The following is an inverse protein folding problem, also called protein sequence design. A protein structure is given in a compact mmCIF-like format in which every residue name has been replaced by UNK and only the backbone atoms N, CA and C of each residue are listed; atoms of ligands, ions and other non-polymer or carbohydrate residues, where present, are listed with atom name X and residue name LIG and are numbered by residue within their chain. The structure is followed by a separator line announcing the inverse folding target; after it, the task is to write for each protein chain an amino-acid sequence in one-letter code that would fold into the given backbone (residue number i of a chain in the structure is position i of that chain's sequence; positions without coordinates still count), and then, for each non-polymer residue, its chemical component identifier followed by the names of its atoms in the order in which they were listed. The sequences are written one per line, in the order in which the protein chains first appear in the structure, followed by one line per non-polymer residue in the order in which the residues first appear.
data_IF_844552276161
#
_entry.id   IF_844552276161
#
_cell.length_a   1.000
_cell.length_b   1.000
_cell.length_c   1.000
_cell.angle_alpha   90.00
_cell.angle_beta   90.00
_cell.angle_gamma   90.00
#
_symmetry.space_group_name_H-M   'P 1'
#
loop_
_entity.id
_entity.type
_entity.pdbx_description
1 polymer ?
#
# COMPACT_ATOMS: atom_id res chain seq x y z
N UNK A 1 16.86 -20.28 6.12
CA UNK A 1 17.42 -19.13 5.35
C UNK A 1 17.31 -18.13 5.46
N UNK A 2 17.98 -17.02 5.88
CA UNK A 2 17.83 -15.82 6.10
C UNK A 2 17.75 -14.91 4.55
N UNK A 3 16.63 -14.65 3.97
CA UNK A 3 16.11 -13.94 3.52
C UNK A 3 17.29 -13.01 2.84
N UNK A 4 18.36 -12.85 1.88
CA UNK A 4 18.72 -11.35 1.59
C UNK A 4 18.16 -10.57 1.28
N UNK A 5 17.75 -9.36 2.73
CA UNK A 5 17.44 -8.36 2.17
C UNK A 5 18.63 -7.61 1.01
N UNK A 6 17.53 -6.59 -0.10
CA UNK A 6 17.94 -6.52 -1.30
C UNK A 6 18.17 -4.72 -1.07
N UNK A 7 17.68 -4.50 -0.04
CA UNK A 7 17.99 -2.70 0.48
C UNK A 7 17.50 -2.75 2.06
N UNK A 8 18.93 -2.76 2.37
CA UNK A 8 19.04 -2.60 3.74
C UNK A 8 18.89 -0.67 4.38
N UNK A 9 17.98 -0.69 4.78
CA UNK A 9 17.59 0.62 5.44
C UNK A 9 17.76 0.76 6.99
N UNK A 10 18.55 2.22 7.32
CA UNK A 10 19.12 2.27 8.82
C UNK A 10 18.64 3.88 9.04
N UNK A 11 17.57 3.58 10.02
CA UNK A 11 17.33 5.19 10.43
C UNK A 11 17.74 5.00 11.96
N UNK A 12 18.11 6.60 12.13
CA UNK A 12 18.13 6.91 13.40
C UNK A 12 16.54 7.74 14.28
N UNK A 13 16.31 6.94 15.52
CA UNK A 13 15.01 7.44 15.93
C UNK A 13 15.68 8.02 17.57
N UNK A 14 14.76 8.63 18.42
CA UNK A 14 15.17 9.15 19.15
C UNK A 14 14.32 8.04 20.15
N UNK A 15 15.04 7.97 21.57
CA UNK A 15 15.16 6.50 22.67
C UNK A 15 14.39 6.48 22.91
N UNK A 16 12.69 7.65 23.32
CA UNK A 16 11.53 6.93 23.77
C UNK A 16 11.01 6.29 22.27
N UNK A 17 10.80 6.46 21.21
CA UNK A 17 10.49 5.88 20.28
C UNK A 17 10.98 4.43 19.99
N UNK A 18 12.18 4.50 20.44
CA UNK A 18 12.96 2.99 20.39
C UNK A 18 12.20 1.98 21.27
N UNK A 19 11.98 2.72 22.42
CA UNK A 19 11.03 2.00 23.38
C UNK A 19 9.93 1.64 23.68
N UNK A 20 8.99 2.13 22.78
CA UNK A 20 8.11 2.27 22.32
C UNK A 20 7.79 1.30 21.89
N UNK A 21 8.70 1.03 20.32
CA UNK A 21 8.80 -0.21 19.69
C UNK A 21 8.72 -1.39 20.48
N UNK A 22 10.14 -1.33 21.65
CA UNK A 22 10.32 -2.50 21.97
C UNK A 22 8.91 -3.27 22.57
N UNK A 23 8.21 -2.40 23.53
CA UNK A 23 7.26 -2.45 23.85
C UNK A 23 5.69 -3.13 23.38
N UNK A 24 6.00 -2.68 21.77
CA UNK A 24 4.99 -3.30 21.24
C UNK A 24 4.97 -4.47 20.32
N UNK A 25 6.76 -4.99 20.13
CA UNK A 25 7.19 -6.18 20.04
C UNK A 25 7.54 -7.07 20.99
N UNK A 26 7.54 -6.59 22.22
CA UNK A 26 7.46 -7.60 23.49
C UNK A 26 6.10 -8.08 24.01
N UNK A 27 4.88 -7.35 23.38
CA UNK A 27 3.48 -7.52 23.41
C UNK A 27 2.99 -8.40 22.46
N UNK A 28 3.98 -9.19 21.08
CA UNK A 28 3.61 -9.64 20.22
C UNK A 28 2.88 -8.78 19.25
N UNK A 29 2.70 -7.41 19.39
CA UNK A 29 1.68 -6.95 17.96
C UNK A 29 2.85 -6.46 17.21
N UNK A 30 3.98 -6.94 16.84
CA UNK A 30 5.01 -6.81 15.95
C UNK A 30 5.96 -8.22 16.43
N UNK A 31 6.51 -8.22 15.23
CA UNK A 31 7.22 -9.62 15.08
C UNK A 31 9.01 -9.14 15.21
N UNK A 32 9.23 -7.99 15.10
CA UNK A 32 10.38 -7.38 15.55
C UNK A 32 10.15 -6.03 15.14
N UNK A 33 11.43 -5.35 15.36
CA UNK A 33 11.43 -3.63 14.94
C UNK A 33 11.03 -3.31 13.39
N UNK A 34 12.02 -4.28 12.78
CA UNK A 34 11.60 -4.02 11.61
C UNK A 34 10.34 -4.18 10.71
N UNK A 35 9.64 -5.16 11.18
CA UNK A 35 8.10 -5.37 11.20
C UNK A 35 7.30 -4.19 11.28
N UNK A 36 7.35 -3.28 12.50
CA UNK A 36 6.80 -2.51 12.73
C UNK A 36 7.49 -0.99 12.09
N UNK A 37 8.88 -0.72 11.78
CA UNK A 37 9.08 -0.23 10.78
C UNK A 37 8.51 -0.16 9.42
N UNK A 38 8.74 -0.69 8.78
CA UNK A 38 7.78 -1.39 7.33
C UNK A 38 6.18 -1.42 7.57
N UNK A 39 5.99 -1.36 8.27
CA UNK A 39 4.17 -1.24 8.94
C UNK A 39 3.89 -0.12 8.84
N UNK A 40 4.73 0.97 9.40
CA UNK A 40 4.71 2.19 9.65
C UNK A 40 4.98 3.17 8.36
N UNK A 41 6.34 2.60 8.02
CA UNK A 41 6.24 3.84 6.46
C UNK A 41 5.45 3.29 5.70
N UNK A 42 5.02 1.99 5.45
CA UNK A 42 3.66 1.61 4.44
C UNK A 42 2.78 2.12 4.49
N UNK A 43 1.83 2.54 5.66
CA UNK A 43 0.95 3.37 6.47
C UNK A 43 0.82 4.47 6.33
N UNK A 44 2.18 5.65 6.59
CA UNK A 44 2.40 7.01 6.38
C UNK A 44 2.28 6.70 4.67
N UNK A 45 2.59 6.33 3.58
CA UNK A 45 2.70 6.73 2.44
C UNK A 45 1.70 6.30 1.71
N UNK A 46 0.58 4.99 2.07
CA UNK A 46 -0.60 5.31 1.71
C UNK A 46 -1.42 6.64 2.03
N UNK A 47 -1.15 7.17 3.38
CA UNK A 47 -1.94 8.56 3.80
C UNK A 47 -1.56 9.86 3.04
N UNK A 48 -0.15 9.59 2.60
CA UNK A 48 0.07 10.88 1.84
C UNK A 48 -0.45 10.59 0.43
N UNK A 49 -0.37 9.32 -0.21
CA UNK A 49 -1.50 9.15 -1.07
C UNK A 49 -2.65 9.60 -1.37
N UNK A 50 -3.15 9.26 -0.38
CA UNK A 50 -4.63 9.45 -0.12
C UNK A 50 -5.17 11.04 -0.31
N UNK A 51 -4.22 11.50 0.38
CA UNK A 51 -3.90 12.91 0.52
C UNK A 51 -3.91 14.01 -0.78
N UNK A 52 -2.80 13.33 -1.22
CA UNK A 52 -2.68 14.21 -2.71
C UNK A 52 -3.42 13.82 -3.56
N UNK A 53 -4.61 12.68 -3.60
CA UNK A 53 -5.24 12.24 -4.24
C UNK A 53 -7.05 13.17 -3.66
N UNK A 54 -7.04 13.16 -2.52
CA UNK A 54 -8.17 13.93 -2.70
C UNK A 54 -7.72 15.79 -2.82
N UNK A 55 -6.26 16.43 -2.69
CA UNK A 55 -5.91 17.65 -2.94
C UNK A 55 -6.61 17.90 -4.55
N UNK A 56 -5.82 16.58 -5.90
CA UNK A 56 -6.21 16.56 -7.02
C UNK A 56 -7.67 16.56 -7.12
N UNK A 57 -8.36 15.76 -6.46
CA UNK A 57 -9.79 15.55 -7.06
C UNK A 57 -10.78 17.32 -6.32
N UNK A 58 -9.89 18.05 -5.80
CA UNK A 58 -10.70 19.24 -5.69
C UNK A 58 -10.15 20.19 -7.02
N UNK A 59 -9.91 19.61 -7.59
CA UNK A 59 -8.84 20.32 -8.63
C UNK A 59 -9.51 19.54 -10.12
N UNK A 60 -10.06 18.67 -10.07
CA UNK A 60 -10.76 17.62 -11.60
C UNK A 60 -12.13 18.08 -11.56
N UNK A 61 -12.50 18.58 -12.58
CA UNK A 61 -13.77 18.92 -13.37
C UNK A 61 -14.25 17.06 -13.73
N UNK A 62 -16.20 16.51 -13.29
CA UNK A 62 -16.19 15.51 -13.87
C UNK A 62 -16.08 14.96 -14.64
N UNK A 63 -15.75 15.53 -15.88
CA UNK A 63 -14.99 14.97 -17.04
C UNK A 63 -13.43 14.80 -17.26
N UNK A 64 -13.38 15.17 -16.52
CA UNK A 64 -11.70 14.93 -15.81
C UNK A 64 -11.33 13.55 -15.35
N UNK A 65 -11.88 13.55 -13.98
CA UNK A 65 -12.31 12.45 -13.24
C UNK A 65 -12.84 11.11 -13.98
N UNK A 66 -14.28 11.21 -14.83
CA UNK A 66 -14.45 10.44 -16.23
C UNK A 66 -13.45 9.99 -16.74
N UNK A 67 -12.20 10.57 -17.52
CA UNK A 67 -11.63 10.64 -18.58
C UNK A 67 -10.26 9.52 -17.69
N UNK A 68 -10.07 10.02 -16.56
CA UNK A 68 -8.75 9.50 -15.52
C UNK A 68 -9.21 8.42 -15.25
N UNK A 69 -10.50 7.74 -14.29
CA UNK A 69 -11.40 6.54 -13.99
C UNK A 69 -11.15 5.57 -15.18
N UNK A 70 -11.30 5.91 -17.33
CA UNK A 70 -11.33 4.57 -17.96
C UNK A 70 -10.14 4.83 -18.20
N UNK A 71 -9.17 5.75 -18.00
CA UNK A 71 -7.55 5.54 -17.92
C UNK A 71 -7.00 4.44 -17.25
N UNK A 72 -7.25 4.27 -15.96
CA UNK A 72 -7.08 3.98 -15.02
C UNK A 72 -7.36 2.35 -15.10
N UNK A 73 -9.16 2.06 -15.24
CA UNK A 73 -9.57 0.87 -15.99
C UNK A 73 -8.65 0.03 -17.03
N UNK A 74 -8.01 0.95 -17.97
CA UNK A 74 -7.91 0.35 -19.46
C UNK A 74 -5.93 0.01 -19.01
N UNK A 75 -5.65 0.50 -17.89
CA UNK A 75 -4.20 0.02 -17.78
C UNK A 75 -4.53 -1.30 -17.02
N UNK A 76 -5.85 -1.54 -15.79
CA UNK A 76 -6.25 -2.40 -15.42
C UNK A 76 -5.90 -3.79 -15.72
N UNK A 77 -7.31 -3.67 -17.22
CA UNK A 77 -7.42 -4.73 -18.05
C UNK A 77 -6.36 -5.31 -19.01
N UNK A 78 -5.39 -4.39 -19.37
CA UNK A 78 -4.40 -4.53 -20.19
C UNK A 78 -2.83 -5.05 -18.83
N UNK A 79 -3.13 -4.77 -18.08
CA UNK A 79 -1.83 -5.31 -16.67
C UNK A 79 -0.77 -4.64 -17.20
N UNK A 80 -0.88 -3.48 -17.38
CA UNK A 80 0.60 -2.49 -17.63
C UNK A 80 0.80 -1.68 -16.55
N UNK A 81 1.13 -2.62 -15.13
CA UNK A 81 0.95 -2.18 -13.95
C UNK A 81 3.20 -2.33 -14.22
N UNK A 82 3.89 -1.59 -15.00
CA UNK A 82 5.37 -1.68 -14.88
C UNK A 82 6.10 -1.62 -13.86
N UNK A 83 5.58 -1.51 -12.25
CA UNK A 83 6.45 -1.32 -11.52
C UNK A 83 5.55 -2.04 -10.53
N UNK A 84 3.97 -2.29 -10.30
CA UNK A 84 3.84 -3.04 -8.93
C UNK A 84 4.04 -4.82 -9.17
N UNK A 85 4.86 -4.77 -7.83
CA UNK A 85 5.05 -6.14 -7.25
C UNK A 85 4.26 -7.23 -6.67
N UNK A 86 4.53 -8.81 -6.95
CA UNK A 86 3.51 -9.98 -7.29
C UNK A 86 2.73 -9.68 -6.49
N UNK A 87 3.29 -9.77 -4.82
CA UNK A 87 2.05 -9.74 -3.73
C UNK A 87 1.13 -8.38 -4.35
N UNK A 88 1.19 -7.59 -5.20
CA UNK A 88 0.24 -6.37 -5.16
C UNK A 88 -0.89 -6.64 -6.31
N UNK A 89 -0.38 -7.59 -7.14
CA UNK A 89 -0.90 -8.53 -8.57
C UNK A 89 -2.04 -9.49 -7.39
N UNK A 90 -1.28 -10.25 -7.02
CA UNK A 90 -2.16 -11.24 -5.65
C UNK A 90 -3.37 -10.59 -5.21
N UNK A 91 -3.39 -9.80 -4.39
CA UNK A 91 -4.16 -8.91 -3.63
C UNK A 91 -5.53 -8.54 -4.78
N UNK A 92 -4.82 -7.48 -6.09
CA UNK A 92 -5.91 -7.24 -6.73
C UNK A 92 -6.65 -8.34 -7.51
N UNK A 93 -6.53 -9.51 -7.45
CA UNK A 93 -6.93 -10.69 -7.88
C UNK A 93 -8.23 -11.46 -6.75
N UNK A 94 -7.64 -11.21 -5.72
CA UNK A 94 -8.46 -11.33 -4.61
C UNK A 94 -9.55 -10.91 -4.51
N UNK A 95 -9.34 -9.76 -4.50
CA UNK A 95 -10.41 -8.41 -4.56
C UNK A 95 -11.28 -8.47 -5.48
N UNK A 96 -10.60 -8.77 -6.81
CA UNK A 96 -11.76 -9.31 -7.78
C UNK A 96 -12.52 -10.56 -8.06
N UNK A 97 -11.80 -11.44 -7.31
CA UNK A 97 -12.77 -12.87 -7.36
C UNK A 97 -13.93 -12.57 -5.63
N UNK A 98 -13.73 -11.50 -4.65
CA UNK A 98 -14.21 -11.50 -3.97
C UNK A 98 -15.56 -10.80 -4.39
N UNK A 99 -15.31 -9.21 -5.18
CA UNK A 99 -16.34 -8.72 -5.82
C UNK A 99 -17.00 -9.28 -6.40
N UNK A 100 -16.62 -10.21 -7.69
CA UNK A 100 -17.48 -11.04 -8.58
C UNK A 100 -18.69 -12.15 -8.05
N UNK A 101 -17.70 -12.66 -6.98
CA UNK A 101 -18.65 -13.71 -5.80
C UNK A 101 -19.96 -12.17 -5.18
N UNK A 102 -19.47 -11.03 -4.85
CA UNK A 102 -21.02 -10.40 -4.17
C UNK A 102 -21.76 -9.83 -5.09
N UNK A 103 -21.30 -9.73 -6.42
CA UNK A 103 -22.03 -8.82 -7.73
C UNK A 103 -22.44 -9.41 -8.59
N UNK A 104 -22.54 -10.86 -8.69
CA UNK A 104 -22.96 -11.73 -8.74
C UNK A 104 -22.22 -11.67 -10.75
N UNK A 105 -21.20 -10.81 -11.10
CA UNK A 105 -21.07 -10.92 -12.24
C UNK A 105 -19.95 -11.76 -12.88
N UNK A 106 -19.89 -12.35 -14.01
CA UNK A 106 -18.93 -13.09 -14.53
C UNK A 106 -17.93 -12.31 -15.26
#
# INVERSE_FOLDING_TARGET
MAERVEYPISVRLPGYVVKKIDELVQRKEFRSRSDFIKFAVTMTLGQMMIEEARELAKSLTPEEIKAEAMEARRKLLKGDFEDEWPEVKETLQEVEEEFKELTGAE
#
